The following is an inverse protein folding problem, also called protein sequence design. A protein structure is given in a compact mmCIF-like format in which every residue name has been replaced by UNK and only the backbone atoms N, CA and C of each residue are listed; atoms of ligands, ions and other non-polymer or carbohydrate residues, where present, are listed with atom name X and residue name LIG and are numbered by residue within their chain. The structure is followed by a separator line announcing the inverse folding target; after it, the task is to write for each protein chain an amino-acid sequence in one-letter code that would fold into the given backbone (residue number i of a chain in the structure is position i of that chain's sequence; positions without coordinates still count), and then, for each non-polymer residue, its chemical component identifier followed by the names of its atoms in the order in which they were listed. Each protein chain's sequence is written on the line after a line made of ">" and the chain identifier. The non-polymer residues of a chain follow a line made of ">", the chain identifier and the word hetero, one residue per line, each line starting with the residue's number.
data_IF_147370447270
#
_entry.id   IF_147370447270
#
_cell.length_a   1.000
_cell.length_b   1.000
_cell.length_c   1.000
_cell.angle_alpha   90.00
_cell.angle_beta   90.00
_cell.angle_gamma   90.00
#
_symmetry.space_group_name_H-M   'P 1'
#
loop_
_entity.id
_entity.type
_entity.pdbx_description
1 polymer ?
#
# COMPACT_ATOMS: atom_id res chain seq x y z
N UNK A 1 -23.07 -10.76 3.05
CA UNK A 1 -21.23 -11.56 2.75
C UNK A 1 -20.39 -10.77 2.92
N UNK A 2 -19.95 -10.41 3.71
CA UNK A 2 -18.79 -9.25 3.99
C UNK A 2 -17.89 -9.76 4.93
N UNK A 3 -17.60 -10.40 5.89
CA UNK A 3 -16.73 -11.69 6.67
C UNK A 3 -15.81 -12.49 5.96
N UNK A 4 -16.87 -13.20 5.68
CA UNK A 4 -16.38 -14.30 4.89
C UNK A 4 -14.85 -14.23 3.33
N UNK A 5 -15.37 -12.81 2.68
CA UNK A 5 -14.64 -12.28 2.13
C UNK A 5 -13.57 -11.55 2.79
N UNK A 6 -13.45 -10.93 3.43
CA UNK A 6 -12.29 -10.40 4.65
C UNK A 6 -11.32 -11.32 5.18
N UNK A 7 -12.02 -12.32 6.21
CA UNK A 7 -11.15 -13.61 6.34
C UNK A 7 -10.76 -13.98 5.10
N UNK A 8 -11.45 -14.54 4.27
CA UNK A 8 -10.59 -15.23 3.31
C UNK A 8 -9.38 -14.38 2.29
N UNK A 9 -9.53 -13.29 2.44
CA UNK A 9 -8.31 -11.86 1.95
C UNK A 9 -7.33 -11.92 2.57
N UNK A 10 -7.59 -12.11 3.98
CA UNK A 10 -6.46 -12.26 4.75
C UNK A 10 -6.20 -13.42 4.61
N UNK A 11 -6.23 -14.76 4.84
CA UNK A 11 -5.83 -16.06 4.70
C UNK A 11 -4.99 -15.42 2.95
N UNK A 12 -5.24 -15.54 2.14
CA UNK A 12 -4.41 -15.35 0.93
C UNK A 12 -3.23 -14.44 0.93
N UNK A 13 -3.91 -13.45 1.77
CA UNK A 13 -2.60 -12.47 2.39
C UNK A 13 -1.67 -12.81 2.95
N UNK A 14 -1.86 -13.59 3.69
CA UNK A 14 -0.87 -14.51 4.87
C UNK A 14 0.01 -15.71 4.13
N UNK A 15 -0.41 -16.28 2.90
CA UNK A 15 0.17 -17.57 1.94
C UNK A 15 0.77 -16.46 1.04
N UNK A 16 0.25 -15.61 0.48
CA UNK A 16 1.40 -14.87 -0.72
C UNK A 16 0.94 -13.65 -0.68
N UNK A 17 1.77 -13.15 0.48
CA UNK A 17 1.99 -11.24 0.84
C UNK A 17 2.03 -11.06 -0.95
N UNK A 18 0.95 -9.35 -1.08
CA UNK A 18 1.30 -8.97 -2.03
C UNK A 18 2.57 -7.93 -2.08
N UNK A 19 4.05 -8.68 -2.63
CA UNK A 19 5.15 -8.44 -2.41
C UNK A 19 4.82 -7.25 -3.51
N UNK A 20 6.66 -5.71 -3.03
CA UNK A 20 6.22 -4.91 -4.05
C UNK A 20 6.29 -4.79 -5.33
N UNK A 21 5.25 -4.01 -5.91
CA UNK A 21 4.96 -4.20 -7.49
C UNK A 21 5.28 -2.66 -8.11
N UNK A 22 6.50 -2.29 -8.52
CA UNK A 22 7.17 -1.63 -8.45
C UNK A 22 6.36 -1.14 -9.83
N UNK A 23 5.70 -1.61 -10.84
CA UNK A 23 4.51 -1.34 -11.56
C UNK A 23 3.66 -0.78 -11.38
N UNK A 24 2.76 -0.96 -9.91
CA UNK A 24 1.36 -0.37 -9.83
C UNK A 24 1.68 0.33 -9.16
N UNK A 25 3.08 1.15 -8.44
CA UNK A 25 3.33 2.12 -7.89
C UNK A 25 3.63 3.58 -8.83
N UNK A 26 4.56 2.75 -9.78
CA UNK A 26 4.80 3.44 -11.29
C UNK A 26 3.64 4.46 -12.46
N UNK A 27 2.32 3.13 -12.14
CA UNK A 27 1.02 3.45 -12.59
C UNK A 27 0.37 4.40 -11.85
N UNK A 28 0.19 4.28 -10.86
CA UNK A 28 -0.36 5.01 -9.81
C UNK A 28 0.13 6.72 -9.82
N UNK A 29 1.22 6.64 -9.23
CA UNK A 29 2.11 8.12 -9.62
C UNK A 29 2.29 8.36 -10.71
N UNK A 30 1.91 8.20 -11.64
CA UNK A 30 1.52 8.63 -13.38
C UNK A 30 0.46 8.92 -13.07
N UNK A 31 -0.61 8.53 -12.50
CA UNK A 31 -1.85 8.92 -12.58
C UNK A 31 -2.02 9.95 -11.93
N UNK A 32 -1.29 10.42 -10.46
CA UNK A 32 -1.35 11.21 -9.77
C UNK A 32 -0.84 12.67 -10.05
N UNK A 33 0.25 12.37 -10.77
CA UNK A 33 0.71 13.36 -11.62
C UNK A 33 0.36 14.05 -12.40
N UNK A 34 -0.80 13.09 -13.07
CA UNK A 34 -1.56 13.48 -14.29
C UNK A 34 -2.85 14.16 -14.27
N UNK A 35 -3.22 14.06 -12.45
CA UNK A 35 -4.30 14.57 -11.92
C UNK A 35 -4.07 15.74 -11.21
N UNK A 36 -2.62 16.01 -10.57
CA UNK A 36 -1.95 17.30 -10.15
C UNK A 36 -1.80 18.31 -11.37
N UNK A 37 -1.17 17.52 -12.65
CA UNK A 37 -0.94 18.71 -13.65
C UNK A 37 -2.48 19.36 -14.52
N UNK A 38 -3.31 18.22 -14.26
CA UNK A 38 -4.76 18.71 -14.70
C UNK A 38 -5.36 19.77 -13.56
N UNK A 39 -5.45 19.40 -12.75
CA UNK A 39 -6.42 20.35 -11.64
C UNK A 39 -5.68 20.97 -10.50
N UNK A 40 -4.27 20.77 -10.84
CA UNK A 40 -3.63 22.03 -9.69
C UNK A 40 -3.66 23.27 -10.14
N UNK A 41 -4.83 24.03 -9.44
CA UNK A 41 -4.99 25.59 -9.52
C UNK A 41 -4.54 26.34 -8.31
N UNK A 42 -3.97 25.66 -7.74
CA UNK A 42 -3.31 26.38 -6.17
C UNK A 42 -4.49 26.67 -4.91
N UNK A 43 -5.76 25.86 -5.06
CA UNK A 43 -7.28 26.44 -4.09
C UNK A 43 -7.32 24.79 -4.03
N UNK A 44 -7.43 25.12 -2.76
CA UNK A 44 -8.21 23.71 -2.19
C UNK A 44 -9.30 22.67 -3.07
N UNK A 45 -10.54 23.88 -3.42
CA UNK A 45 -11.40 23.20 -4.13
C UNK A 45 -11.15 22.58 -5.64
N UNK A 46 -9.63 22.53 -6.03
CA UNK A 46 -9.52 21.80 -7.23
C UNK A 46 -8.66 20.94 -6.56
N UNK A 47 -8.38 20.65 -5.79
CA UNK A 47 -7.67 19.45 -4.67
C UNK A 47 -8.98 18.38 -4.22
N UNK A 48 -9.86 19.05 -4.30
CA UNK A 48 -11.11 18.19 -3.50
C UNK A 48 -11.73 17.52 -5.20
N UNK A 49 -11.94 18.01 -6.29
CA UNK A 49 -12.12 18.16 -7.47
C UNK A 49 -11.32 16.90 -7.85
N UNK A 50 -10.01 16.88 -7.90
CA UNK A 50 -8.87 16.32 -8.68
C UNK A 50 -9.06 15.14 -7.48
N UNK A 51 -9.03 14.71 -6.39
CA UNK A 51 -9.29 13.70 -5.09
C UNK A 51 -11.48 13.02 -5.91
N UNK A 52 -12.08 13.76 -6.04
CA UNK A 52 -12.89 12.91 -6.68
C UNK A 52 -13.19 12.29 -8.26
N UNK A 53 -12.21 13.25 -9.06
CA UNK A 53 -12.17 12.49 -10.31
C UNK A 53 -10.80 10.77 -10.10
N UNK A 54 -10.07 11.27 -9.12
CA UNK A 54 -9.26 10.25 -8.98
C UNK A 54 -10.03 8.90 -8.24
N UNK A 55 -11.36 9.57 -7.31
CA UNK A 55 -11.90 8.04 -6.28
C UNK A 55 -13.52 7.22 -7.08
N UNK A 56 -13.60 8.47 -7.51
CA UNK A 56 -15.28 8.15 -8.10
C UNK A 56 -15.59 7.18 -9.00
N UNK A 57 -14.73 7.57 -10.05
CA UNK A 57 -14.44 6.40 -11.49
C UNK A 57 -14.20 5.14 -11.06
N UNK A 58 -13.24 4.75 -10.61
CA UNK A 58 -13.02 3.27 -10.24
C UNK A 58 -13.33 2.95 -9.27
N UNK A 59 -14.65 3.24 -8.35
CA UNK A 59 -15.42 2.83 -7.30
C UNK A 59 -16.40 2.55 -7.85
N UNK A 60 -17.12 3.45 -8.70
CA UNK A 60 -18.53 3.11 -9.39
C UNK A 60 -18.03 2.18 -10.46
N UNK A 61 -17.02 1.91 -11.10
CA UNK A 61 -17.24 0.69 -11.86
C UNK A 61 -16.83 -0.58 -11.11
N UNK A 62 -16.07 -0.41 -10.08
CA UNK A 62 -16.01 -1.47 -8.89
C UNK A 62 -17.76 -2.15 -8.53
N UNK A 63 -18.43 -1.29 -8.42
CA UNK A 63 -19.44 -1.47 -7.76
C UNK A 63 -20.57 -1.67 -9.06
N UNK A 64 -20.42 -1.07 -10.31
CA UNK A 64 -20.89 -1.77 -11.47
C UNK A 64 -20.36 -3.42 -11.94
N UNK A 65 -19.54 -3.47 -11.69
CA UNK A 65 -18.56 -4.96 -11.99
C UNK A 65 -18.98 -5.79 -10.83
N UNK A 66 -19.23 -5.20 -9.80
CA UNK A 66 -20.01 -6.60 -8.43
C UNK A 66 -21.43 -6.57 -8.83
N UNK A 67 -21.89 -5.54 -9.39
CA UNK A 67 -23.64 -6.07 -9.23
C UNK A 67 -23.95 -6.85 -10.71
N UNK A 68 -22.50 -6.56 -11.88
CA UNK A 68 -22.95 -7.66 -12.72
C UNK A 68 -22.42 -9.01 -12.12
N UNK A 69 -21.58 -9.36 -11.17
CA UNK A 69 -21.13 -10.61 -11.16
C UNK A 69 -22.28 -11.07 -10.22
N UNK A 70 -22.90 -10.26 -9.37
CA UNK A 70 -23.66 -10.58 -8.56
C UNK A 70 -24.85 -11.45 -9.35
N UNK A 71 -25.57 -10.23 -10.40
CA UNK A 71 -26.52 -10.60 -11.28
C UNK A 71 -26.39 -12.54 -11.82
N UNK A 72 -25.08 -12.23 -12.46
CA UNK A 72 -24.73 -13.50 -12.91
C UNK A 72 -24.50 -14.62 -11.70
N UNK A 73 -24.16 -14.98 -10.48
CA UNK A 73 -23.56 -16.04 -9.78
C UNK A 73 -23.24 -15.08 -8.70
N UNK A 74 -24.09 -15.43 -7.44
CA UNK A 74 -23.32 -14.73 -5.91
C UNK A 74 -21.56 -15.26 -5.53
N UNK A 75 -21.52 -16.32 -6.12
CA UNK A 75 -20.17 -17.17 -5.72
C UNK A 75 -19.09 -15.60 -6.46
N UNK A 76 -19.17 -15.24 -7.55
CA UNK A 76 -18.42 -14.84 -8.47
C UNK A 76 -18.66 -13.32 -7.79
N UNK A 77 -19.36 -12.66 -7.20
CA UNK A 77 -19.68 -11.27 -6.60
C UNK A 77 -18.51 -11.65 -5.46
N UNK A 78 -18.67 -12.69 -4.48
CA UNK A 78 -17.89 -13.24 -3.28
C UNK A 78 -16.26 -13.10 -4.00
N UNK A 79 -16.15 -13.82 -5.17
CA UNK A 79 -15.09 -13.80 -5.47
C UNK A 79 -14.03 -12.57 -5.62
N UNK A 80 -14.98 -11.75 -6.46
CA UNK A 80 -14.56 -10.10 -7.17
C UNK A 80 -14.38 -9.68 -5.47
N UNK A 81 -15.03 -10.05 -4.12
CA UNK A 81 -15.12 -8.86 -3.63
C UNK A 81 -13.74 -9.14 -2.08
N UNK A 82 -13.28 -10.66 -2.33
CA UNK A 82 -12.01 -10.97 -1.98
C UNK A 82 -10.78 -10.77 -2.43
N UNK A 83 -10.88 -10.60 -4.30
CA UNK A 83 -9.75 -10.20 -5.23
C UNK A 83 -9.95 -8.21 -4.88
N UNK A 84 -10.16 -7.57 -4.66
CA UNK A 84 -11.03 -6.11 -4.31
C UNK A 84 -9.90 -5.62 -3.40
N UNK A 85 -10.36 -6.78 -1.97
CA UNK A 85 -9.94 -6.86 -1.15
C UNK A 85 -8.82 -6.71 -0.62
N UNK A 86 -7.96 -8.07 -0.91
CA UNK A 86 -6.79 -8.37 -1.59
C UNK A 86 -6.06 -7.11 -1.91
N UNK A 87 -6.32 -6.90 -3.08
CA UNK A 87 -5.24 -5.99 -4.09
C UNK A 87 -5.62 -4.93 -2.75
N UNK A 88 -6.33 -4.17 -2.13
CA UNK A 88 -6.26 -2.86 -1.41
C UNK A 88 -5.93 -3.20 0.10
N UNK A 89 -5.60 -3.92 0.59
CA UNK A 89 -5.31 -4.18 2.13
C UNK A 89 -3.95 -3.81 2.07
N UNK A 90 -3.17 -4.49 1.42
CA UNK A 90 -1.56 -4.48 1.65
C UNK A 90 -1.38 -4.73 2.87
N UNK A 91 -1.83 -5.35 3.83
CA UNK A 91 -1.14 -5.21 5.00
C UNK A 91 0.36 -5.67 5.03
N UNK A 92 1.12 -6.84 4.16
CA UNK A 92 2.30 -6.87 4.45
C UNK A 92 3.39 -6.32 3.59
N UNK A 93 3.14 -4.81 3.40
CA UNK A 93 4.35 -4.62 2.49
C UNK A 93 4.66 -3.17 3.35
N UNK A 94 3.89 -3.01 4.56
CA UNK A 94 5.04 -2.13 5.42
C UNK A 94 5.49 -2.90 6.43
N UNK A 95 5.86 -4.06 6.73
CA UNK A 95 6.01 -4.58 8.19
C UNK A 95 7.14 -5.18 7.50
N UNK A 96 7.75 -5.20 7.04
CA UNK A 96 8.97 -6.49 6.02
C UNK A 96 10.17 -5.55 6.23
N UNK A 97 10.44 -4.37 6.06
CA UNK A 97 11.50 -3.12 6.37
C UNK A 97 11.91 -3.65 7.82
N UNK A 98 10.64 -3.15 8.81
CA UNK A 98 10.47 -3.30 10.13
C UNK A 98 10.90 -4.55 10.58
N UNK A 99 10.75 -5.29 9.76
CA UNK A 99 10.95 -6.78 10.58
C UNK A 99 12.37 -7.31 10.54
N UNK A 100 12.86 -6.91 9.20
CA UNK A 100 14.28 -6.96 8.55
C UNK A 100 15.25 -6.48 9.56
N UNK A 101 14.73 -5.13 9.91
CA UNK A 101 15.93 -4.20 10.48
C UNK A 101 15.87 -4.83 11.90
N UNK A 102 14.49 -5.25 12.66
CA UNK A 102 14.11 -5.59 14.20
C UNK A 102 15.13 -6.69 14.34
N UNK A 103 15.36 -7.57 12.77
CA UNK A 103 16.41 -8.98 13.06
C UNK A 103 17.70 -8.43 13.39
N UNK A 104 18.26 -7.86 12.55
CA UNK A 104 19.22 -6.68 11.93
C UNK A 104 20.06 -6.31 13.60
N UNK A 105 19.09 -5.98 13.69
CA UNK A 105 19.20 -4.77 15.69
C UNK A 105 19.66 -5.84 16.51
N UNK A 106 18.89 -6.97 16.26
CA UNK A 106 19.32 -8.12 17.71
C UNK A 106 20.37 -9.19 16.92
N UNK A 107 20.72 -9.38 16.08
CA UNK A 107 21.87 -10.48 15.83
C UNK A 107 23.03 -9.16 15.96
N UNK A 108 23.13 -7.94 16.17
CA UNK A 108 24.38 -7.08 16.56
C UNK A 108 24.72 -6.55 14.89
N UNK A 109 23.78 -7.04 13.90
CA UNK A 109 24.14 -6.37 12.96
C UNK A 109 23.89 -5.19 12.13
N UNK A 110 24.50 -4.18 12.70
CA UNK A 110 24.14 -2.64 12.39
C UNK A 110 24.09 -1.91 11.15
N UNK A 111 25.24 -2.95 9.93
CA UNK A 111 25.73 -2.84 8.85
C UNK A 111 23.97 -3.22 8.17
N UNK A 112 23.66 -4.01 8.22
CA UNK A 112 22.21 -4.63 7.55
C UNK A 112 21.25 -4.18 7.89
N UNK A 113 21.23 -3.57 9.05
CA UNK A 113 19.87 -2.81 9.82
C UNK A 113 20.22 -1.29 8.91
N UNK A 114 21.14 -0.79 8.91
CA UNK A 114 21.51 0.43 7.87
C UNK A 114 20.91 0.55 6.54
N UNK A 115 21.28 -0.54 5.91
CA UNK A 115 21.00 -0.73 4.48
C UNK A 115 19.71 -0.94 4.04
N UNK A 116 18.66 -1.47 4.93
CA UNK A 116 17.01 -2.25 4.85
C UNK A 116 16.53 -0.76 5.55
N UNK A 117 16.97 0.04 6.29
CA UNK A 117 16.18 1.74 5.99
C UNK A 117 16.57 2.49 5.57
N UNK A 118 17.59 2.63 5.19
CA UNK A 118 18.36 3.23 3.58
C UNK A 118 17.16 2.94 2.59
N UNK A 119 17.04 1.67 2.33
CA UNK A 119 16.19 1.14 1.22
C UNK A 119 15.01 1.50 1.51
N UNK A 120 14.29 1.36 2.67
CA UNK A 120 12.66 1.89 3.25
C UNK A 120 12.98 3.50 3.18
N UNK A 121 13.69 3.95 3.43
CA UNK A 121 13.39 5.86 3.77
C UNK A 121 13.83 6.52 2.47
N UNK A 122 14.42 5.75 1.51
CA UNK A 122 15.77 6.56 0.61
C UNK A 122 16.93 6.50 1.00
N UNK A 123 17.99 6.49 0.62
CA UNK A 123 19.06 6.88 0.32
C UNK A 123 19.89 8.16 1.01
N UNK A 124 19.77 8.56 2.31
CA UNK A 124 20.03 9.75 2.99
C UNK A 124 21.82 9.56 3.42
N UNK A 125 22.73 8.70 2.70
CA UNK A 125 24.21 8.88 2.92
C UNK A 125 24.57 9.50 4.31
N UNK A 126 24.07 9.68 5.32
CA UNK A 126 24.65 9.94 6.66
C UNK A 126 25.08 9.16 7.05
N UNK A 127 26.08 8.46 8.16
CA UNK A 127 26.78 7.51 8.62
C UNK A 127 25.54 8.04 10.28
N UNK A 128 24.45 6.70 10.63
CA UNK A 128 23.90 6.68 11.80
C UNK A 128 24.04 6.18 12.74
N UNK A 129 24.52 6.36 14.00
CA UNK A 129 24.93 5.69 14.86
C UNK A 129 23.49 4.85 15.84
N UNK A 130 23.58 3.61 16.32
CA UNK A 130 22.82 2.85 16.76
C UNK A 130 21.25 3.20 17.17
N UNK A 131 21.33 4.08 18.47
CA UNK A 131 20.29 4.93 19.12
C UNK A 131 19.66 5.46 17.87
N UNK A 132 20.33 6.42 17.05
CA UNK A 132 19.33 6.98 15.60
C UNK A 132 18.85 6.17 14.57
N UNK A 133 19.43 5.00 14.53
CA UNK A 133 18.77 3.95 13.64
C UNK A 133 17.39 3.33 14.23
N UNK A 134 17.59 2.76 15.23
CA UNK A 134 16.60 2.82 16.08
C UNK A 134 15.36 3.99 16.24
N UNK A 135 15.61 5.15 16.62
CA UNK A 135 14.69 5.91 16.77
C UNK A 135 14.11 6.34 15.65
N UNK A 136 14.47 6.34 14.73
CA UNK A 136 14.23 6.72 12.65
C UNK A 136 13.21 5.62 12.59
N UNK A 137 13.75 3.90 12.84
CA UNK A 137 12.91 2.66 12.51
C UNK A 137 11.75 2.96 13.01
N UNK A 138 11.34 3.21 14.32
CA UNK A 138 10.30 3.17 15.21
C UNK A 138 9.47 4.33 14.70
N UNK A 139 10.47 5.60 14.05
CA UNK A 139 9.58 6.97 14.04
C UNK A 139 8.42 6.60 12.28
N UNK A 140 9.71 5.66 11.54
CA UNK A 140 9.19 5.46 9.99
C UNK A 140 8.23 4.49 10.12
N UNK A 141 7.70 3.27 10.92
CA UNK A 141 7.08 2.72 11.69
C UNK A 141 5.67 3.31 12.14
N UNK A 142 5.30 4.43 12.51
CA UNK A 142 4.77 5.30 12.97
C UNK A 142 3.87 5.82 12.06
N UNK A 143 4.39 6.33 10.71
CA UNK A 143 3.70 6.76 9.95
C UNK A 143 3.34 6.25 8.90
#
# INVERSE_FOLDING_TARGET
>A
MSIVAIIAALVIEQWRPLGHRPAVQGTLGAWAAWLEQSFNGGERHHGVIAWLVAVLPPVALALLLHIALYALHPLLALLFNIAVLYLTLGFRQFSHYFTDIQVALKSGDIERARAALEQWRGASGVVRPREELIRLTIEEALL
#
